data_IF_255972233765
#
_entry.id   IF_255972233765
#
_cell.length_a   1.000
_cell.length_b   1.000
_cell.length_c   1.000
_cell.angle_alpha   90.00
_cell.angle_beta   90.00
_cell.angle_gamma   90.00
#
_symmetry.space_group_name_H-M   'P 1'
#
loop_
_entity.id
_entity.type
_entity.pdbx_description
1 polymer ?
#
# COMPACT_ATOMS: atom_id res chain seq x y z
N UNK A 1 14.56 -14.83 -5.59
CA UNK A 1 14.14 -14.65 -7.43
C UNK A 1 12.75 -13.63 -7.81
N UNK A 2 12.92 -12.86 -8.52
CA UNK A 2 11.47 -12.11 -9.19
C UNK A 2 11.32 -12.85 -10.14
N UNK A 3 9.75 -12.43 -10.22
CA UNK A 3 9.08 -13.35 -11.36
C UNK A 3 9.40 -13.62 -12.55
N UNK A 4 9.65 -14.06 -13.47
CA UNK A 4 10.39 -13.83 -14.91
C UNK A 4 11.12 -14.90 -15.52
N UNK A 5 12.07 -15.31 -14.29
CA UNK A 5 13.26 -16.43 -14.33
C UNK A 5 14.16 -15.95 -15.09
N UNK A 6 14.59 -14.97 -15.23
CA UNK A 6 16.08 -14.58 -15.77
C UNK A 6 16.47 -13.87 -14.52
N UNK A 7 17.94 -13.08 -14.93
CA UNK A 7 18.62 -12.35 -14.06
C UNK A 7 18.45 -11.08 -14.25
N UNK A 8 18.03 -10.05 -12.77
CA UNK A 8 17.92 -9.00 -13.11
C UNK A 8 19.20 -7.81 -12.73
N UNK A 9 19.21 -6.52 -13.62
CA UNK A 9 20.46 -5.90 -12.81
C UNK A 9 19.96 -5.98 -11.47
N UNK A 10 21.51 -5.68 -10.99
CA UNK A 10 21.79 -5.07 -9.00
C UNK A 10 20.75 -4.41 -8.79
N UNK A 11 20.34 -3.56 -10.10
CA UNK A 11 19.66 -1.96 -9.62
C UNK A 11 18.26 -2.19 -9.06
N UNK A 12 17.83 -3.21 -9.82
CA UNK A 12 16.10 -3.58 -9.86
C UNK A 12 16.10 -4.61 -8.73
N UNK A 13 17.36 -5.59 -8.47
CA UNK A 13 17.24 -5.87 -6.95
C UNK A 13 17.06 -5.37 -5.85
N UNK A 14 18.21 -4.31 -5.95
CA UNK A 14 18.28 -3.12 -4.92
C UNK A 14 17.12 -2.85 -4.48
N UNK A 15 16.05 -1.82 -5.68
CA UNK A 15 15.20 -1.19 -5.72
C UNK A 15 14.01 -2.03 -5.25
N UNK A 16 13.77 -3.56 -5.55
CA UNK A 16 12.65 -4.55 -5.36
C UNK A 16 12.58 -4.70 -3.40
N UNK A 17 14.53 -4.79 -3.23
CA UNK A 17 14.55 -5.02 -1.80
C UNK A 17 14.48 -3.84 -0.46
N UNK A 18 14.12 -2.61 -0.74
CA UNK A 18 13.73 -1.52 -0.35
C UNK A 18 12.76 -1.88 -0.87
N UNK A 19 11.32 -2.38 -1.40
CA UNK A 19 10.19 -1.90 -1.08
C UNK A 19 10.26 -3.29 0.01
N UNK A 20 10.46 -4.50 -0.54
CA UNK A 20 10.37 -5.63 0.26
C UNK A 20 10.51 -5.32 2.12
N UNK A 21 11.92 -4.71 2.03
CA UNK A 21 12.34 -4.84 3.45
C UNK A 21 11.59 -3.09 4.11
N UNK A 22 11.13 -2.30 3.67
CA UNK A 22 10.25 -1.44 3.96
C UNK A 22 9.20 -1.74 5.08
N UNK A 23 8.88 -0.85 6.51
CA UNK A 23 7.87 -1.42 7.07
C UNK A 23 5.92 -1.42 6.26
N UNK A 24 6.60 -0.38 5.72
CA UNK A 24 4.73 -0.39 5.02
C UNK A 24 4.72 -2.02 4.27
N UNK A 25 5.57 -2.68 3.87
CA UNK A 25 5.32 -4.34 3.38
C UNK A 25 5.18 -5.03 4.32
N UNK A 26 4.73 -4.87 5.92
CA UNK A 26 4.14 -5.41 6.29
C UNK A 26 2.42 -5.12 6.35
N UNK A 27 1.84 -4.31 5.45
CA UNK A 27 0.55 -4.24 5.50
C UNK A 27 0.05 -4.70 3.92
N UNK A 28 1.03 -4.88 2.95
CA UNK A 28 0.91 -5.79 1.80
C UNK A 28 -0.21 -6.96 1.70
N UNK A 29 -1.03 -6.33 0.90
CA UNK A 29 -2.15 -7.58 0.40
C UNK A 29 -1.24 -8.98 -0.66
N UNK A 30 -1.55 -9.54 -1.53
CA UNK A 30 -1.12 -10.31 -2.15
C UNK A 30 -1.57 -9.77 -3.70
N UNK A 31 -2.04 -8.49 -3.42
CA UNK A 31 -2.39 -7.86 -5.51
C UNK A 31 -1.64 -6.53 -4.82
N UNK A 32 -0.86 -6.17 -4.01
CA UNK A 32 0.07 -5.19 -3.56
C UNK A 32 1.50 -5.76 -4.21
N UNK A 33 2.26 -7.06 -3.26
CA UNK A 33 3.40 -7.97 -4.06
C UNK A 33 2.84 -8.07 -5.35
N UNK A 34 1.66 -8.61 -5.94
CA UNK A 34 1.40 -8.98 -7.29
C UNK A 34 2.12 -7.93 -8.43
N UNK A 35 1.59 -6.37 -8.05
CA UNK A 35 1.52 -5.22 -8.18
C UNK A 35 2.99 -4.82 -8.36
N UNK A 36 3.94 -5.02 -7.19
CA UNK A 36 5.63 -4.76 -7.18
C UNK A 36 6.32 -5.93 -8.45
N UNK A 37 6.19 -7.18 -8.24
CA UNK A 37 6.49 -8.10 -8.83
C UNK A 37 6.61 -7.41 -10.45
N UNK A 38 5.21 -6.87 -11.10
CA UNK A 38 4.75 -6.60 -12.14
C UNK A 38 5.88 -5.36 -12.33
N UNK A 39 5.83 -4.19 -11.57
CA UNK A 39 6.84 -3.15 -11.69
C UNK A 39 8.03 -3.37 -11.75
N UNK A 40 8.52 -4.39 -11.17
CA UNK A 40 10.04 -4.54 -11.41
C UNK A 40 10.27 -5.00 -12.90
N UNK A 41 9.95 -5.40 -13.68
CA UNK A 41 9.68 -5.78 -14.91
C UNK A 41 9.84 -4.16 -15.26
N UNK A 42 8.81 -3.48 -15.36
CA UNK A 42 9.39 -1.98 -15.96
C UNK A 42 10.90 -1.04 -15.78
N UNK A 43 10.83 -1.38 -14.00
CA UNK A 43 12.42 -1.12 -13.39
C UNK A 43 13.66 -1.90 -14.30
N UNK A 44 13.66 -2.99 -14.31
CA UNK A 44 14.28 -3.57 -15.49
C UNK A 44 14.78 -3.11 -16.64
N UNK A 45 13.59 -3.32 -17.32
CA UNK A 45 13.19 -2.29 -18.89
C UNK A 45 14.31 -0.60 -18.54
N UNK A 46 13.19 0.18 -17.68
CA UNK A 46 13.93 1.64 -17.57
C UNK A 46 15.69 1.21 -17.21
N UNK A 47 15.84 0.39 -16.75
CA UNK A 47 17.65 0.36 -16.34
C UNK A 47 18.05 0.22 -17.67
N UNK A 48 18.00 -0.40 -18.28
CA UNK A 48 18.76 -1.10 -19.98
C UNK A 48 18.34 0.42 -20.68
N UNK A 49 17.39 0.95 -20.74
CA UNK A 49 16.50 2.05 -21.61
C UNK A 49 16.10 2.86 -20.94
N UNK A 50 16.40 3.92 -20.59
CA UNK A 50 15.52 4.79 -19.62
C UNK A 50 14.72 5.76 -20.66
N UNK A 51 13.01 5.49 -20.68
CA UNK A 51 11.84 6.12 -21.10
C UNK A 51 11.34 7.31 -20.11
N UNK A 52 10.99 8.40 -20.73
CA UNK A 52 9.82 9.08 -19.60
C UNK A 52 8.76 8.26 -19.47
N UNK A 53 8.15 7.62 -20.40
CA UNK A 53 6.94 6.96 -20.28
C UNK A 53 7.24 5.59 -19.25
N UNK A 54 8.40 4.51 -19.47
CA UNK A 54 8.70 4.00 -18.30
C UNK A 54 8.40 4.58 -16.68
N UNK A 55 9.55 5.76 -17.14
CA UNK A 55 9.47 6.59 -15.50
C UNK A 55 8.14 7.33 -15.00
N UNK A 56 7.12 7.04 -16.01
CA UNK A 56 5.77 7.73 -15.56
C UNK A 56 5.03 6.77 -14.78
N UNK A 57 5.36 5.45 -15.39
CA UNK A 57 4.34 4.35 -15.34
C UNK A 57 4.90 3.48 -13.97
N UNK A 58 6.12 3.50 -14.05
CA UNK A 58 6.88 3.31 -12.30
C UNK A 58 6.03 4.11 -11.07
N UNK A 59 6.14 5.22 -11.82
CA UNK A 59 5.83 6.41 -10.42
C UNK A 59 4.64 6.16 -10.15
N UNK A 60 3.15 6.24 -11.07
CA UNK A 60 2.13 5.47 -10.72
C UNK A 60 1.95 5.19 -10.34
N UNK A 61 2.47 3.47 -10.81
CA UNK A 61 2.04 2.23 -9.38
C UNK A 61 3.32 2.34 -8.24
N UNK A 62 4.16 3.18 -7.82
CA UNK A 62 4.80 3.41 -6.13
C UNK A 62 3.57 4.26 -5.90
N UNK A 63 3.22 4.94 -6.79
CA UNK A 63 2.26 6.10 -6.14
C UNK A 63 1.12 5.15 -5.00
N UNK A 64 0.78 4.42 -6.21
CA UNK A 64 -0.54 3.58 -5.65
C UNK A 64 0.16 2.70 -4.41
N UNK A 65 1.42 2.01 -4.90
CA UNK A 65 1.78 1.83 -3.39
C UNK A 65 2.25 2.39 -2.41
N UNK A 66 1.86 3.42 -2.04
CA UNK A 66 2.84 4.73 -1.13
C UNK A 66 4.23 4.63 -0.79
N UNK A 67 4.74 4.82 -2.52
CA UNK A 67 5.78 5.30 -2.24
C UNK A 67 6.58 6.52 -2.10
N UNK A 68 6.08 7.12 -1.72
CA UNK A 68 6.31 8.72 -0.86
C UNK A 68 5.26 8.87 0.11
N UNK A 69 5.79 9.90 0.80
CA UNK A 69 5.24 10.39 2.52
C UNK A 69 3.75 10.84 1.89
N UNK A 70 4.39 11.66 0.77
CA UNK A 70 2.71 12.42 0.49
C UNK A 70 1.52 11.26 -0.39
N UNK A 71 1.70 10.03 -0.44
CA UNK A 71 0.93 8.60 -0.87
C UNK A 71 0.67 8.42 0.40
N UNK A 72 1.85 8.23 1.02
CA UNK A 72 1.08 7.20 2.32
C UNK A 72 -0.20 7.92 2.92
N UNK A 73 0.22 9.21 2.85
CA UNK A 73 -1.14 10.10 3.52
C UNK A 73 -2.19 10.04 3.27
N UNK A 74 -2.18 10.03 1.58
CA UNK A 74 -3.47 10.17 0.94
C UNK A 74 -3.88 8.84 1.15
N UNK A 75 -2.93 7.94 1.12
CA UNK A 75 -4.16 6.42 1.13
C UNK A 75 -4.15 5.82 2.33
N UNK A 76 -3.84 7.16 3.42
CA UNK A 76 -4.26 6.93 5.27
C UNK A 76 -3.28 5.34 5.78
N UNK A 77 -2.74 5.52 4.96
CA UNK A 77 -1.59 4.18 5.74
C UNK A 77 -0.87 4.74 6.69
N UNK A 78 -1.45 4.24 8.03
CA UNK A 78 -0.30 4.09 9.04
C UNK A 78 0.48 3.16 8.79
N UNK A 79 1.79 3.57 8.94
CA UNK A 79 3.04 2.75 8.70
C UNK A 79 3.58 3.00 10.64
N UNK A 80 3.15 1.68 10.82
CA UNK A 80 4.13 1.30 12.05
C UNK A 80 5.25 1.53 12.32
N UNK A 81 5.67 2.32 13.10
CA UNK A 81 6.81 2.63 13.51
C UNK A 81 7.69 1.11 14.15
N UNK A 82 8.69 0.77 13.57
CA UNK A 82 9.80 -0.47 14.00
C UNK A 82 9.72 -0.26 15.38
N UNK A 83 8.82 -0.81 16.42
CA UNK A 83 9.41 -0.93 17.66
C UNK A 83 9.84 -2.16 17.39
N UNK A 84 11.56 -2.17 18.14
CA UNK A 84 12.46 -3.05 18.36
C UNK A 84 11.57 -4.37 18.58
N UNK A 85 11.10 -4.98 18.14
CA UNK A 85 10.37 -6.57 18.88
C UNK A 85 10.72 -7.32 17.82
N UNK A 86 11.18 -8.36 18.67
CA UNK A 86 11.74 -10.11 17.79
C UNK A 86 10.76 -10.60 16.93
N UNK A 87 10.92 -10.68 15.95
CA UNK A 87 10.37 -11.67 14.67
C UNK A 87 9.60 -12.35 15.19
N UNK A 88 8.27 -12.28 15.59
CA UNK A 88 7.14 -12.97 16.28
C UNK A 88 5.88 -12.57 15.59
N UNK A 89 5.73 -13.38 14.19
CA UNK A 89 4.77 -13.46 13.08
C UNK A 89 3.53 -12.51 13.69
N UNK A 90 3.69 -11.11 13.40
CA UNK A 90 2.37 -10.10 13.26
C UNK A 90 1.89 -10.28 11.96
N UNK A 91 0.49 -10.92 12.74
CA UNK A 91 -0.79 -10.92 12.19
C UNK A 91 -1.28 -9.36 11.65
N UNK A 92 -1.78 -9.14 10.84
CA UNK A 92 -1.73 -7.37 10.51
C UNK A 92 -3.56 -7.27 11.11
N UNK A 93 -3.26 -6.71 12.41
CA UNK A 93 -4.82 -6.16 12.58
C UNK A 93 -5.17 -4.89 12.41
N UNK A 94 -6.44 -5.11 11.54
CA UNK A 94 -6.98 -4.06 10.63
C UNK A 94 -7.48 -3.52 12.22
N UNK A 95 -7.49 -2.19 12.04
CA UNK A 95 -7.95 -1.50 13.57
C UNK A 95 -9.15 -1.53 13.36
N UNK A 96 -9.82 -1.58 14.63
CA UNK A 96 -11.36 -1.18 14.62
C UNK A 96 -11.76 -0.16 14.21
N UNK A 97 -12.38 0.03 13.20
CA UNK A 97 -13.22 1.42 12.46
C UNK A 97 -14.18 2.07 13.14
N UNK A 98 -13.39 3.05 13.76
CA UNK A 98 -14.12 3.75 14.99
C UNK A 98 -15.89 4.01 14.66
N UNK A 99 -16.31 3.16 15.35
CA UNK A 99 -17.77 3.40 15.38
C UNK A 99 -18.57 4.22 16.37
N UNK A 100 -18.89 5.55 16.00
CA UNK A 100 -19.10 6.72 16.11
C UNK A 100 -19.46 7.79 15.33
N UNK A 101 -20.67 8.03 14.49
CA UNK A 101 -21.31 9.05 13.78
C UNK A 101 -22.09 8.50 13.02
N UNK A 102 -23.35 7.98 13.59
CA UNK A 102 -24.66 7.80 12.29
C UNK A 102 -25.11 7.09 13.94
N UNK A 103 -25.77 8.71 14.68
CA UNK A 103 -26.98 8.33 15.40
C UNK A 103 -27.24 9.75 16.02
N UNK A 104 -27.76 10.21 14.72
CA UNK A 104 -28.86 11.69 14.17
C UNK A 104 -29.47 12.01 13.01
N UNK A 105 -30.44 11.08 12.75
CA UNK A 105 -31.57 11.65 12.01
C UNK A 105 -32.49 10.54 12.40
N UNK A 106 -33.63 10.80 13.38
CA UNK A 106 -34.84 10.00 13.19
C UNK A 106 -35.72 10.11 14.04
N UNK A 107 -36.27 11.17 14.44
CA UNK A 107 -37.63 11.66 14.67
C UNK A 107 -38.96 12.20 14.42
N UNK A 108 -38.87 11.58 13.27
CA UNK A 108 -40.75 12.18 12.91
C UNK A 108 -41.49 10.97 14.06
N UNK A 109 -42.37 11.62 14.84
CA UNK A 109 -43.59 11.87 15.23
C UNK A 109 -44.93 12.47 14.49
N UNK A 110 -45.62 11.42 13.89
CA UNK A 110 -46.78 11.90 13.62
C UNK A 110 -47.71 10.98 14.59
N UNK A 111 -48.69 11.71 15.03
CA UNK A 111 -49.82 10.72 15.39
C UNK A 111 -50.61 11.41 16.96
N UNK A 112 -51.69 11.99 16.08
CA UNK A 112 -52.85 12.51 17.08
C UNK A 112 -53.27 11.43 18.40
N UNK A 113 -53.68 12.39 19.76
CA UNK A 113 -55.16 12.16 20.04
C UNK A 113 -55.69 12.16 21.21
N UNK A 114 -56.82 13.11 21.48
CA UNK A 114 -57.08 12.95 22.46
C UNK A 114 -57.47 13.48 23.84
N UNK A 115 -58.79 14.08 24.40
CA UNK A 115 -58.62 14.61 26.05
C UNK A 115 -59.11 16.05 26.09
#
# INVERSE_FOLDING_TARGET
>A
MLPGGHDYDSRTLAWYETWRSSPQAAMFLATDWQRLHMVAQLVEQYWTEPKKELLSEIRLNEAALGGTAADRMRLRWSVAEADDAPAGRRTPSFGKAAASRRGRVLRVVDGQAEG
#
